data_IF_169857634305
#
_entry.id   IF_169857634305
#
_cell.length_a   1.000
_cell.length_b   1.000
_cell.length_c   1.000
_cell.angle_alpha   90.00
_cell.angle_beta   90.00
_cell.angle_gamma   90.00
#
_symmetry.space_group_name_H-M   'P 1'
#
loop_
_entity.id
_entity.type
_entity.pdbx_description
1 polymer ?
#
# COMPACT_ATOMS: atom_id res chain seq x y z
N UNK A 1 -3.01 4.63 -17.13
CA UNK A 1 -1.80 4.00 -16.53
C UNK A 1 -2.31 3.12 -15.18
N UNK A 2 -2.11 1.96 -15.83
CA UNK A 2 -2.87 0.64 -15.00
C UNK A 2 -1.92 0.21 -13.62
N UNK A 3 -3.20 0.58 -12.63
CA UNK A 3 -3.32 0.71 -11.32
C UNK A 3 -2.43 -1.10 -11.03
N UNK A 4 -1.09 -1.49 -11.04
CA UNK A 4 -0.81 -3.16 -11.24
C UNK A 4 -1.00 -3.47 -9.28
N UNK A 5 -2.08 -3.97 -9.49
CA UNK A 5 -2.39 -4.81 -8.34
C UNK A 5 -2.30 -6.19 -8.31
N UNK A 6 -0.96 -6.46 -7.63
CA UNK A 6 -0.61 -8.19 -7.40
C UNK A 6 -1.62 -8.77 -5.99
N UNK A 7 -2.41 -9.67 -6.66
CA UNK A 7 -2.82 -10.47 -6.05
C UNK A 7 -2.06 -11.49 -5.58
N UNK A 8 -2.23 -11.85 -4.58
CA UNK A 8 -1.69 -13.13 -3.71
C UNK A 8 -2.11 -14.01 -3.56
N UNK A 9 -3.34 -14.61 -3.90
CA UNK A 9 -4.39 -15.47 -3.85
C UNK A 9 -4.11 -16.78 -4.06
N UNK A 10 -3.59 -17.61 -3.25
CA UNK A 10 -3.84 -19.16 -3.19
C UNK A 10 -3.63 -19.65 -1.93
N UNK A 11 -3.55 -19.30 -0.48
CA UNK A 11 -3.21 -20.33 0.78
C UNK A 11 -4.41 -20.04 1.62
N UNK A 12 -5.55 -21.08 1.32
CA UNK A 12 -6.64 -21.06 2.57
C UNK A 12 -6.02 -21.18 3.60
N UNK A 13 -6.54 -19.97 4.70
CA UNK A 13 -5.67 -19.29 5.99
C UNK A 13 -5.06 -18.93 5.99
N UNK A 14 -4.38 -18.27 4.74
CA UNK A 14 -3.39 -17.23 4.57
C UNK A 14 -4.41 -15.71 4.33
N UNK A 15 -4.53 -14.52 5.41
CA UNK A 15 -5.25 -13.14 4.90
C UNK A 15 -4.29 -12.46 3.90
N UNK A 16 -4.70 -12.71 2.64
CA UNK A 16 -5.02 -12.60 1.64
C UNK A 16 -4.56 -10.89 1.69
N UNK A 17 -2.77 -11.11 1.37
CA UNK A 17 -2.37 -9.43 1.15
C UNK A 17 -2.90 -9.27 -0.24
N UNK A 18 -3.12 -7.96 -0.32
CA UNK A 18 -3.42 -6.95 -1.36
C UNK A 18 -2.36 -5.27 -1.29
N UNK A 19 -1.90 -5.86 -2.31
CA UNK A 19 -0.55 -4.45 -2.27
C UNK A 19 -1.04 -4.01 -3.90
N UNK A 20 -1.12 -2.56 -3.86
CA UNK A 20 -0.49 -1.81 -5.16
C UNK A 20 0.51 -0.72 -4.80
N UNK A 21 0.49 -0.73 -6.46
CA UNK A 21 2.09 -0.23 -6.58
C UNK A 21 1.87 1.03 -7.36
N UNK A 22 3.08 2.25 -7.51
CA UNK A 22 3.07 3.24 -8.83
C UNK A 22 3.80 2.69 -9.73
N UNK A 23 4.28 3.10 -10.59
CA UNK A 23 5.11 2.64 -12.27
C UNK A 23 6.18 2.35 -11.03
N UNK A 24 6.80 3.43 -10.83
CA UNK A 24 8.67 3.26 -10.39
C UNK A 24 8.67 2.17 -9.13
N UNK A 25 7.83 1.44 -8.71
CA UNK A 25 7.59 0.07 -7.71
C UNK A 25 7.16 0.46 -6.09
N UNK A 26 6.88 1.96 -5.48
CA UNK A 26 6.26 2.78 -4.50
C UNK A 26 5.08 1.91 -4.08
N UNK A 27 4.94 1.73 -2.76
CA UNK A 27 3.56 0.82 -2.21
C UNK A 27 2.70 1.68 -1.87
N UNK A 28 2.02 2.10 -2.83
CA UNK A 28 0.78 2.84 -2.18
C UNK A 28 -0.16 2.48 -1.48
N UNK A 29 -0.37 1.15 -1.58
CA UNK A 29 -1.81 0.41 -0.45
C UNK A 29 -1.50 -0.83 -0.19
N UNK A 30 -1.21 -1.28 0.91
CA UNK A 30 -1.20 -2.83 1.51
C UNK A 30 -3.06 -2.92 2.17
N UNK A 31 -3.21 -4.00 1.75
CA UNK A 31 -4.40 -4.66 2.83
C UNK A 31 -3.83 -5.72 3.40
N UNK A 32 -4.36 -5.88 4.86
CA UNK A 32 -3.99 -7.52 5.66
C UNK A 32 -5.14 -7.51 5.92
N UNK A 33 -5.96 -8.54 5.92
CA UNK A 33 -7.16 -8.80 7.11
C UNK A 33 -8.17 -7.29 6.72
N UNK A 34 -8.32 -6.90 7.68
CA UNK A 34 -9.39 -5.63 7.28
C UNK A 34 -8.46 -4.21 7.47
N UNK A 35 -7.21 -4.29 8.07
CA UNK A 35 -6.20 -2.79 7.68
C UNK A 35 -5.42 -2.88 6.50
N UNK A 36 -5.52 -1.76 6.28
CA UNK A 36 -5.33 -0.66 5.26
C UNK A 36 -3.97 -0.11 5.44
N UNK A 37 -3.45 0.12 4.89
CA UNK A 37 -2.17 0.92 4.69
C UNK A 37 -2.61 2.34 3.69
N UNK A 38 -2.14 2.98 3.11
CA UNK A 38 -1.85 3.94 2.16
C UNK A 38 -0.75 4.69 2.69
N UNK A 39 0.42 4.82 1.29
CA UNK A 39 1.64 5.28 1.50
C UNK A 39 1.33 6.82 0.49
N UNK A 40 1.99 8.20 0.73
CA UNK A 40 2.29 8.82 -0.36
C UNK A 40 3.41 9.29 -0.39
N UNK A 41 4.21 9.33 -1.67
CA UNK A 41 5.58 10.11 -1.73
C UNK A 41 5.53 11.22 -3.08
N UNK A 42 6.48 12.08 -2.67
CA UNK A 42 7.06 13.05 -3.21
C UNK A 42 7.80 12.49 -4.37
N UNK A 43 8.01 13.79 -5.68
CA UNK A 43 8.96 13.05 -6.78
C UNK A 43 9.86 12.86 -6.62
N UNK A 44 10.44 12.79 -5.52
CA UNK A 44 12.00 12.17 -5.74
C UNK A 44 11.29 10.74 -4.76
N UNK A 45 10.12 10.23 -4.96
CA UNK A 45 10.62 8.84 -4.50
C UNK A 45 10.45 8.59 -2.96
N UNK A 46 9.78 10.12 -2.12
CA UNK A 46 10.39 10.14 -0.61
C UNK A 46 8.88 9.89 -0.16
N UNK A 47 8.84 9.17 0.82
CA UNK A 47 7.47 8.71 1.54
C UNK A 47 7.44 10.38 2.75
N UNK A 48 6.32 10.79 2.04
CA UNK A 48 6.14 11.87 3.03
C UNK A 48 4.33 11.94 3.75
N UNK A 49 3.77 10.53 3.90
CA UNK A 49 2.90 10.24 5.13
C UNK A 49 2.49 9.06 4.64
N UNK A 50 2.45 8.36 5.82
CA UNK A 50 1.57 7.37 5.50
C UNK A 50 0.08 7.10 6.88
N UNK A 51 -1.56 6.42 5.79
CA UNK A 51 -2.40 6.37 6.61
C UNK A 51 -2.41 4.79 7.07
N UNK A 52 -2.77 4.91 8.29
CA UNK A 52 -3.41 2.89 8.69
C UNK A 52 -4.85 3.04 9.41
N UNK A 53 -5.47 2.29 9.08
CA UNK A 53 -6.99 2.74 8.87
C UNK A 53 -7.65 4.39 9.01
N UNK A 54 -7.33 4.65 10.22
CA UNK A 54 -7.56 6.59 10.56
C UNK A 54 -6.63 6.77 11.19
N UNK A 55 -5.30 6.36 11.64
CA UNK A 55 -4.42 7.10 12.09
C UNK A 55 -3.18 7.29 10.64
N UNK A 56 -3.05 8.78 10.98
CA UNK A 56 -1.94 9.31 10.26
C UNK A 56 -1.03 10.10 10.50
N UNK A 57 0.18 9.53 9.80
CA UNK A 57 1.48 9.95 10.20
C UNK A 57 2.21 10.66 9.00
N UNK A 58 2.52 11.84 9.59
CA UNK A 58 3.29 12.61 8.86
C UNK A 58 4.38 12.87 8.94
N UNK A 59 5.36 12.96 7.77
CA UNK A 59 6.85 12.71 7.70
C UNK A 59 7.51 14.09 6.96
N UNK A 60 6.94 15.02 6.79
CA UNK A 60 7.80 16.11 6.50
C UNK A 60 8.84 17.00 7.26
#
# INVERSE_FOLDING_TARGET
MQRQSLLLTCLPGSTGERNTFDKVGNRLSSTTGATTTNNVFDAADQMTSSTTGTALTDLT
#
